data_IF_210537883473
#
_entry.id   IF_210537883473
#
_cell.length_a   1.000
_cell.length_b   1.000
_cell.length_c   1.000
_cell.angle_alpha   90.00
_cell.angle_beta   90.00
_cell.angle_gamma   90.00
#
_symmetry.space_group_name_H-M   'P 1'
#
loop_
_entity.id
_entity.type
_entity.pdbx_description
1 polymer ?
#
# COMPACT_ATOMS: atom_id res chain seq x y z
N UNK A 1 13.22 -16.91 -1.23
CA UNK A 1 13.73 -15.32 -0.79
C UNK A 1 13.44 -15.30 0.17
N UNK A 2 14.76 -14.76 0.97
CA UNK A 2 14.39 -14.33 2.72
C UNK A 2 13.49 -13.35 2.60
N UNK A 3 12.59 -13.59 3.89
CA UNK A 3 11.66 -12.11 3.77
C UNK A 3 12.38 -10.70 4.60
N UNK A 4 12.40 -10.33 3.91
CA UNK A 4 13.37 -9.18 3.93
C UNK A 4 12.50 -8.11 5.18
N UNK A 5 11.28 -7.77 5.31
CA UNK A 5 10.42 -7.20 6.23
C UNK A 5 10.92 -7.62 7.58
N UNK A 6 10.81 -8.83 7.59
CA UNK A 6 11.25 -9.28 8.96
C UNK A 6 13.24 -9.25 9.27
N UNK A 7 13.78 -9.66 8.52
CA UNK A 7 15.23 -9.23 8.24
C UNK A 7 15.36 -7.43 9.02
N UNK A 8 14.79 -6.60 8.38
CA UNK A 8 14.75 -5.30 8.88
C UNK A 8 14.19 -4.95 9.64
N UNK A 9 13.29 -5.80 10.21
CA UNK A 9 12.67 -5.84 11.81
C UNK A 9 13.32 -6.28 13.04
N UNK A 10 14.38 -6.84 12.67
CA UNK A 10 15.50 -7.60 13.50
C UNK A 10 16.21 -6.80 14.08
N UNK A 11 16.36 -5.13 13.13
CA UNK A 11 17.11 -4.08 13.82
C UNK A 11 17.11 -3.06 13.99
N UNK A 12 15.39 -2.79 13.94
CA UNK A 12 14.49 -1.71 14.05
C UNK A 12 13.54 -2.17 14.81
N UNK A 13 12.90 -1.43 15.71
CA UNK A 13 11.66 -1.20 16.17
C UNK A 13 10.16 -0.87 15.45
N UNK A 14 10.59 -0.79 14.43
CA UNK A 14 9.02 -0.06 12.95
C UNK A 14 10.43 -0.13 11.89
N UNK A 15 9.46 -0.30 10.88
CA UNK A 15 9.35 0.18 9.17
C UNK A 15 8.56 1.53 9.13
N UNK A 16 9.54 2.44 8.30
CA UNK A 16 8.20 3.36 8.22
C UNK A 16 7.77 3.48 6.34
N UNK A 17 6.68 2.98 6.14
CA UNK A 17 6.12 3.02 4.75
C UNK A 17 5.92 4.79 3.93
N UNK A 18 6.13 4.68 2.63
CA UNK A 18 5.72 5.97 2.24
C UNK A 18 4.12 6.10 2.26
N UNK A 19 3.92 7.25 1.52
CA UNK A 19 1.72 7.93 1.44
C UNK A 19 1.42 8.10 0.30
N UNK A 20 0.65 8.66 0.25
CA UNK A 20 0.19 9.27 -1.11
C UNK A 20 0.65 9.95 -2.30
N UNK A 21 0.78 8.89 -3.20
CA UNK A 21 1.26 9.06 -4.43
C UNK A 21 0.44 10.36 -5.10
N UNK A 22 -1.08 9.96 -5.33
CA UNK A 22 -1.88 10.84 -5.80
C UNK A 22 -1.76 12.27 -5.51
N UNK A 23 -1.31 12.47 -4.18
CA UNK A 23 -1.68 13.72 -3.91
C UNK A 23 -0.56 14.64 -3.74
N UNK A 24 1.24 14.03 -3.95
CA UNK A 24 2.34 15.02 -4.58
C UNK A 24 1.76 15.21 -5.53
N UNK A 25 1.40 14.11 -6.55
CA UNK A 25 0.87 14.68 -8.03
C UNK A 25 0.52 15.59 -8.33
N UNK A 26 -0.74 15.91 -7.77
CA UNK A 26 -1.63 17.32 -7.49
C UNK A 26 -1.01 18.27 -7.56
N UNK A 27 0.06 18.13 -6.38
CA UNK A 27 0.62 19.07 -5.88
C UNK A 27 1.67 19.66 -6.84
N UNK A 28 1.96 18.49 -8.18
CA UNK A 28 3.26 18.72 -8.97
C UNK A 28 2.54 19.59 -9.91
N UNK A 29 1.08 19.34 -10.16
CA UNK A 29 0.42 20.01 -11.43
C UNK A 29 -0.11 18.74 -12.27
N UNK A 30 0.47 17.38 -11.88
CA UNK A 30 0.13 16.56 -12.40
C UNK A 30 -1.72 16.21 -11.89
N UNK A 31 -2.49 16.13 -13.44
CA UNK A 31 -3.94 15.62 -13.18
C UNK A 31 -4.25 14.21 -12.98
N UNK A 32 -4.70 13.63 -12.17
CA UNK A 32 -4.63 12.38 -11.38
C UNK A 32 -6.88 12.21 -11.33
N UNK A 33 -7.33 13.02 -11.75
CA UNK A 33 -8.50 13.04 -12.02
C UNK A 33 -9.09 12.34 -13.14
N UNK A 34 -9.11 10.80 -13.16
CA UNK A 34 -9.31 10.22 -14.66
C UNK A 34 -9.43 8.79 -14.40
N UNK A 35 -9.71 7.95 -15.14
CA UNK A 35 -10.36 7.02 -14.92
C UNK A 35 -8.92 5.77 -14.47
N UNK A 36 -7.61 6.33 -14.85
CA UNK A 36 -6.64 5.57 -14.64
C UNK A 36 -5.88 6.50 -13.06
N UNK A 37 -6.16 7.09 -12.45
CA UNK A 37 -6.14 8.08 -11.31
C UNK A 37 -4.58 8.59 -11.56
N UNK A 38 -3.50 8.08 -10.66
CA UNK A 38 -2.23 8.21 -10.18
C UNK A 38 -1.40 7.81 -11.82
N UNK A 39 -1.79 6.63 -11.35
CA UNK A 39 -1.46 5.51 -13.48
C UNK A 39 -1.48 6.41 -14.39
N UNK A 40 -2.11 6.97 -14.69
CA UNK A 40 -2.01 8.16 -15.25
C UNK A 40 -0.81 8.70 -15.88
N UNK A 41 0.03 9.11 -14.65
CA UNK A 41 1.28 10.04 -14.54
C UNK A 41 2.65 9.00 -15.12
N UNK A 42 2.47 7.75 -14.96
CA UNK A 42 3.29 6.60 -15.70
C UNK A 42 3.34 7.32 -17.52
N UNK A 43 2.93 7.72 -17.92
CA UNK A 43 2.02 7.94 -19.33
C UNK A 43 3.03 9.29 -19.59
N UNK A 44 3.18 10.41 -18.91
CA UNK A 44 3.42 11.24 -19.45
C UNK A 44 3.69 12.43 -18.19
N UNK A 45 4.44 11.53 -17.34
CA UNK A 45 4.55 12.44 -15.76
C UNK A 45 5.59 11.33 -15.49
N UNK A 46 6.78 10.88 -15.96
CA UNK A 46 7.14 9.48 -15.64
C UNK A 46 8.16 10.26 -14.11
N UNK A 47 8.69 11.40 -14.97
CA UNK A 47 9.44 12.12 -14.04
C UNK A 47 9.56 12.73 -12.77
N UNK A 48 7.87 13.30 -12.75
CA UNK A 48 6.81 13.37 -11.06
C UNK A 48 6.66 12.04 -10.51
N UNK A 49 6.64 11.18 -10.88
CA UNK A 49 6.65 9.77 -9.65
C UNK A 49 8.05 9.33 -9.16
N UNK A 50 9.24 9.25 -10.07
CA UNK A 50 10.23 9.39 -9.67
C UNK A 50 10.16 10.12 -8.34
N UNK A 51 10.30 12.05 -8.50
CA UNK A 51 10.51 12.58 -7.69
C UNK A 51 9.11 13.01 -6.25
N UNK A 52 7.87 11.80 -6.52
CA UNK A 52 7.51 11.92 -5.44
C UNK A 52 7.89 10.46 -4.52
N UNK A 53 8.68 9.47 -4.81
CA UNK A 53 9.34 8.41 -4.35
C UNK A 53 10.48 9.09 -3.78
N UNK A 54 11.15 9.91 -4.79
CA UNK A 54 11.72 10.43 -3.82
C UNK A 54 11.91 11.18 -2.66
N UNK A 55 10.60 12.02 -2.59
CA UNK A 55 10.63 12.92 -1.27
C UNK A 55 9.90 11.80 -0.47
N UNK A 56 9.50 10.80 -0.13
CA UNK A 56 9.30 9.92 0.67
C UNK A 56 10.39 9.29 1.36
N UNK A 57 11.40 8.97 0.03
CA UNK A 57 12.72 8.39 0.88
C UNK A 57 13.36 9.62 1.65
N UNK A 58 13.18 10.89 1.35
CA UNK A 58 14.15 11.88 2.03
C UNK A 58 13.08 12.33 3.30
N UNK A 59 11.78 12.10 3.05
CA UNK A 59 11.07 11.87 4.77
C UNK A 59 11.49 11.23 5.47
N UNK A 60 12.35 9.78 5.29
CA UNK A 60 12.64 8.79 6.20
C UNK A 60 11.63 7.28 5.83
N UNK A 61 10.99 7.39 4.75
CA UNK A 61 10.46 6.21 3.88
C UNK A 61 11.53 4.62 3.93
N UNK A 62 11.21 3.45 4.82
CA UNK A 62 11.99 2.43 4.17
C UNK A 62 11.57 1.19 3.09
N UNK A 63 10.24 1.72 3.10
CA UNK A 63 9.37 1.00 1.92
C UNK A 63 8.82 2.13 1.11
N UNK A 64 8.94 1.84 0.04
CA UNK A 64 7.90 2.69 -1.15
C UNK A 64 6.90 1.87 -1.68
N UNK A 65 5.76 2.22 -2.14
CA UNK A 65 4.90 1.65 -2.81
C UNK A 65 4.74 2.10 -4.15
N UNK A 66 4.66 0.95 -5.38
CA UNK A 66 4.78 1.50 -6.50
C UNK A 66 3.40 1.64 -6.55
N UNK A 67 3.52 3.20 -8.11
CA UNK A 67 2.47 3.50 -8.46
C UNK A 67 1.28 2.46 -9.39
N UNK A 68 1.05 1.57 -9.22
CA UNK A 68 0.39 0.45 -9.65
C UNK A 68 -0.94 0.23 -8.62
N UNK A 69 -1.95 0.72 -7.85
CA UNK A 69 -2.89 0.14 -7.43
C UNK A 69 -4.34 0.16 -8.13
N UNK A 70 -4.48 0.90 -9.09
CA UNK A 70 -5.18 0.51 -10.39
C UNK A 70 -4.55 0.32 -11.75
N UNK A 71 -3.54 -0.20 -11.77
CA UNK A 71 -2.97 -0.07 -13.39
C UNK A 71 -2.97 -1.53 -13.16
N UNK A 72 -4.15 -1.60 -14.07
CA UNK A 72 -4.75 -2.85 -14.44
C UNK A 72 -4.30 -2.85 -16.25
N UNK A 73 -4.38 -4.16 -16.54
CA UNK A 73 -4.39 -3.49 -18.17
C UNK A 73 -4.95 -4.12 -18.99
N UNK A 74 -6.38 -3.90 -18.60
CA UNK A 74 -8.02 -3.71 -18.97
C UNK A 74 -7.82 -1.94 -18.92
N UNK A 75 -8.09 -1.39 -17.80
CA UNK A 75 -8.16 -0.22 -17.63
C UNK A 75 -7.32 0.90 -18.92
N UNK A 76 -5.92 0.51 -18.94
CA UNK A 76 -5.35 0.98 -20.00
C UNK A 76 -5.56 0.45 -21.14
N UNK A 77 -6.51 -0.49 -21.75
CA UNK A 77 -6.70 -1.12 -23.41
C UNK A 77 -7.98 -0.01 -23.49
N UNK A 78 -8.78 0.19 -22.20
CA UNK A 78 -10.03 0.92 -22.43
C UNK A 78 -9.97 2.18 -23.01
N UNK A 79 -8.61 2.95 -22.57
CA UNK A 79 -8.58 4.13 -22.79
C UNK A 79 -7.49 4.51 -24.24
N UNK A 80 -7.40 3.07 -24.70
CA UNK A 80 -6.57 3.25 -26.39
C UNK A 80 -5.31 2.72 -25.97
N UNK A 81 -4.73 1.78 -25.08
CA UNK A 81 -3.00 2.09 -24.96
C UNK A 81 -3.03 0.06 -26.08
N UNK A 82 -2.69 -0.56 -26.11
CA UNK A 82 -2.39 -1.63 -26.46
C UNK A 82 -1.89 -2.79 -25.61
N UNK A 83 -1.80 -3.95 -25.60
CA UNK A 83 -1.74 -5.05 -24.38
C UNK A 83 0.12 -4.26 -23.86
N UNK A 84 0.86 -4.33 -25.37
CA UNK A 84 2.27 -4.01 -24.77
C UNK A 84 2.94 -2.80 -24.20
N UNK A 85 2.06 -1.89 -24.29
CA UNK A 85 1.88 -0.99 -23.86
C UNK A 85 1.68 -0.62 -22.20
N UNK A 86 0.64 -1.13 -22.37
CA UNK A 86 0.03 -1.42 -20.41
C UNK A 86 0.81 -2.09 -19.39
N UNK A 87 1.17 -3.43 -20.62
CA UNK A 87 2.68 -4.11 -19.56
C UNK A 87 3.36 -3.30 -19.19
N UNK A 88 4.05 -2.61 -20.34
CA UNK A 88 5.27 -1.65 -20.06
C UNK A 88 4.95 -0.72 -19.26
N UNK A 89 4.29 -0.13 -18.82
CA UNK A 89 3.22 0.92 -17.66
C UNK A 89 3.73 0.18 -16.30
N UNK A 90 3.06 -0.85 -15.81
CA UNK A 90 3.25 -2.06 -14.69
C UNK A 90 4.85 -1.61 -14.59
N UNK A 91 5.25 -2.35 -15.52
CA UNK A 91 6.66 -2.49 -15.00
C UNK A 91 7.77 -1.50 -15.40
N UNK A 92 7.16 -0.39 -15.70
CA UNK A 92 7.82 0.76 -15.89
C UNK A 92 7.62 1.29 -14.00
N UNK A 93 6.28 1.76 -13.36
CA UNK A 93 5.97 2.08 -12.31
C UNK A 93 7.32 1.51 -11.49
N UNK A 94 7.45 -0.23 -11.12
CA UNK A 94 8.36 -0.77 -10.65
C UNK A 94 9.99 -0.28 -10.87
N UNK A 95 10.36 -0.18 -12.01
CA UNK A 95 12.00 0.50 -12.21
C UNK A 95 12.13 1.83 -11.69
N UNK A 96 10.98 2.78 -12.00
CA UNK A 96 10.82 4.14 -11.32
C UNK A 96 11.57 4.46 -9.95
N UNK A 97 10.32 3.55 -9.22
CA UNK A 97 10.70 3.21 -7.95
C UNK A 97 12.14 2.82 -7.36
N UNK A 98 12.44 2.16 -8.27
CA UNK A 98 13.97 1.15 -7.69
C UNK A 98 14.91 1.66 -8.19
N UNK A 99 15.06 2.51 -9.06
CA UNK A 99 16.11 3.76 -9.74
C UNK A 99 16.39 4.34 -8.43
N UNK A 100 15.09 5.08 -8.49
CA UNK A 100 15.23 5.94 -7.30
C UNK A 100 15.56 6.04 -5.49
N UNK A 101 15.30 4.65 -5.81
CA UNK A 101 15.74 3.83 -4.31
C UNK A 101 17.48 3.70 -4.23
N UNK A 102 18.04 3.19 -5.32
CA UNK A 102 19.01 2.81 -5.55
C UNK A 102 20.30 4.82 -5.67
N UNK A 103 19.42 4.95 -6.73
CA UNK A 103 20.71 6.46 -6.45
C UNK A 103 20.08 7.05 -4.81
N UNK A 104 18.91 7.47 -4.22
CA UNK A 104 19.19 7.60 -2.75
C UNK A 104 20.41 6.90 -1.85
N UNK A 105 19.51 5.87 -2.16
CA UNK A 105 20.56 5.25 -0.64
C UNK A 105 21.83 5.41 -1.61
N UNK A 106 22.70 5.11 -2.24
CA UNK A 106 23.96 5.29 -2.93
C UNK A 106 24.63 6.84 -2.34
N UNK A 107 23.57 7.63 -2.56
CA UNK A 107 24.16 9.23 -1.90
C UNK A 107 24.33 9.37 -0.84
N UNK A 108 23.73 8.27 0.59
CA UNK A 108 23.64 8.68 1.50
C UNK A 108 25.35 8.04 2.28
N UNK A 109 25.99 9.01 3.17
CA UNK A 109 27.03 8.83 4.27
C UNK A 109 26.80 7.33 4.97
N UNK A 110 27.82 6.69 5.41
CA UNK A 110 27.75 5.69 6.26
C UNK A 110 26.87 5.90 7.54
N UNK A 111 26.54 7.36 8.30
CA UNK A 111 25.80 7.46 9.02
C UNK A 111 24.89 7.53 8.74
N UNK A 112 24.08 8.43 8.28
CA UNK A 112 22.89 8.14 7.42
C UNK A 112 22.49 6.89 7.13
N UNK A 113 23.26 6.09 6.63
CA UNK A 113 22.54 4.51 6.36
C UNK A 113 22.05 3.67 7.40
N UNK A 114 23.47 4.09 8.46
CA UNK A 114 22.67 3.30 9.69
C UNK A 114 21.48 3.23 10.64
N UNK A 115 20.96 4.64 10.03
CA UNK A 115 19.71 5.42 10.71
C UNK A 115 18.34 4.96 9.94
N UNK A 116 18.60 3.85 8.76
CA UNK A 116 17.26 3.40 7.38
C UNK A 116 17.92 2.24 7.58
N UNK A 117 16.17 1.58 7.24
CA UNK A 117 16.62 0.12 6.82
C UNK A 117 17.75 -0.39 6.26
N UNK A 118 18.29 -1.66 6.71
CA UNK A 118 19.33 -1.92 5.96
C UNK A 118 18.96 -2.68 4.22
N UNK A 119 17.44 -3.23 4.55
CA UNK A 119 16.95 -3.29 3.10
C UNK A 119 15.91 -2.37 2.37
N UNK A 120 16.31 -1.08 1.92
CA UNK A 120 14.70 -0.44 1.34
C UNK A 120 14.34 -1.42 0.95
N UNK A 121 12.76 -1.26 0.33
CA UNK A 121 12.05 -1.84 -0.18
C UNK A 121 11.33 -1.29 -0.78
N UNK A 122 10.46 -1.71 -2.47
CA UNK A 122 10.03 -1.67 -3.55
C UNK A 122 8.47 -2.76 -3.29
N UNK A 123 7.40 -2.52 -2.73
CA UNK A 123 6.61 -2.96 -2.24
C UNK A 123 5.83 -2.89 -3.51
N UNK A 124 5.43 -4.06 -4.55
CA UNK A 124 4.28 -4.22 -5.52
C UNK A 124 3.02 -3.69 -5.29
N UNK A 125 2.18 -2.52 -5.53
CA UNK A 125 0.99 -2.18 -5.15
C UNK A 125 -0.33 -2.82 -5.91
N UNK A 126 -0.73 -3.75 -5.32
CA UNK A 126 -1.87 -4.39 -5.92
C UNK A 126 -3.51 -4.39 -5.59
N UNK A 127 -4.33 -3.40 -5.82
CA UNK A 127 -5.24 -3.05 -5.52
C UNK A 127 -6.46 -3.99 -5.96
N UNK A 128 -7.62 -3.83 -4.81
CA UNK A 128 -8.92 -4.40 -5.40
C UNK A 128 -9.67 -4.43 -6.32
N UNK A 129 -10.30 -5.58 -6.58
CA UNK A 129 -11.68 -5.28 -7.82
C UNK A 129 -12.59 -4.00 -7.50
N UNK A 130 -12.79 -3.88 -6.67
CA UNK A 130 -13.51 -2.28 -6.32
C UNK A 130 -12.99 -1.26 -6.89
N UNK A 131 -11.93 -1.14 -6.97
CA UNK A 131 -11.27 0.06 -6.76
C UNK A 131 -11.16 0.14 -8.86
N UNK A 132 -11.29 -1.22 -9.24
CA UNK A 132 -11.52 -1.15 -10.84
C UNK A 132 -12.62 -0.58 -11.30
N UNK A 133 -13.54 -1.00 -10.60
CA UNK A 133 -15.33 -0.60 -10.77
C UNK A 133 -15.34 1.17 -11.13
N UNK A 134 -14.61 1.74 -9.68
CA UNK A 134 -14.07 3.31 -10.15
C UNK A 134 -15.73 3.99 -9.62
N UNK A 135 -16.37 3.30 -8.49
CA UNK A 135 -17.67 3.00 -7.55
C UNK A 135 -17.66 3.59 -6.40
N UNK A 136 -16.49 3.15 -5.86
CA UNK A 136 -16.45 3.03 -4.37
C UNK A 136 -16.64 1.82 -3.38
N UNK A 137 -16.79 1.14 -4.61
CA UNK A 137 -16.78 -0.41 -3.81
C UNK A 137 -15.50 -1.02 -3.10
N UNK A 138 -13.85 -0.28 -3.38
CA UNK A 138 -13.39 -0.82 -3.00
C UNK A 138 -13.71 -0.19 -1.06
N UNK A 139 -14.61 0.27 -0.98
CA UNK A 139 -14.85 1.09 0.66
C UNK A 139 -15.97 0.53 1.12
N UNK A 140 -16.53 -0.36 0.17
CA UNK A 140 -17.91 -1.29 0.96
C UNK A 140 -17.81 -2.60 0.25
N UNK A 141 -16.72 -3.15 -0.67
CA UNK A 141 -16.91 -4.63 -0.73
C UNK A 141 -18.28 -5.27 -1.14
N UNK A 142 -19.08 -4.50 -1.86
CA UNK A 142 -20.42 -4.78 -2.61
C UNK A 142 -19.99 -5.57 -3.83
N UNK A 143 -19.59 -6.66 -4.08
CA UNK A 143 -18.96 -6.84 -5.67
C UNK A 143 -18.84 -8.67 -5.52
N UNK A 144 -19.72 -9.51 -6.00
CA UNK A 144 -19.66 -10.95 -6.41
C UNK A 144 -18.94 -11.21 -7.53
N UNK A 145 -17.76 -11.64 -7.47
CA UNK A 145 -17.06 -12.62 -8.46
C UNK A 145 -16.55 -13.96 -8.21
N UNK A 146 -16.62 -15.02 -9.13
CA UNK A 146 -16.00 -16.29 -8.92
C UNK A 146 -14.81 -16.23 -8.08
N UNK A 147 -14.10 -17.32 -7.77
CA UNK A 147 -12.71 -17.19 -7.35
C UNK A 147 -11.68 -17.24 -8.99
N UNK A 148 -12.41 -17.54 -9.54
CA UNK A 148 -12.06 -17.61 -10.72
C UNK A 148 -11.73 -16.39 -11.64
N UNK A 149 -12.47 -15.32 -11.52
CA UNK A 149 -12.72 -14.00 -11.80
C UNK A 149 -11.84 -13.16 -11.70
N UNK A 150 -11.54 -13.95 -9.87
CA UNK A 150 -10.48 -12.74 -9.17
C UNK A 150 -8.86 -13.22 -9.63
N UNK A 151 -8.83 -14.99 -9.70
CA UNK A 151 -7.35 -14.79 -10.28
C UNK A 151 -6.84 -14.47 -11.63
N UNK A 152 -8.32 -14.31 -13.01
CA UNK A 152 -8.49 -13.67 -13.56
C UNK A 152 -7.72 -12.32 -14.12
N UNK A 153 -8.40 -11.70 -12.96
CA UNK A 153 -8.91 -10.10 -13.13
C UNK A 153 -6.71 -9.79 -11.97
N UNK A 154 -6.46 -10.12 -11.19
CA UNK A 154 -5.02 -9.88 -10.66
C UNK A 154 -3.36 -10.44 -10.88
N UNK A 155 -3.80 -11.61 -11.31
CA UNK A 155 -2.64 -12.79 -12.37
C UNK A 155 -1.97 -12.18 -13.36
N UNK A 156 -2.31 -11.32 -13.92
CA UNK A 156 -1.20 -10.54 -15.17
C UNK A 156 -0.98 -9.33 -14.61
N UNK A 157 -1.28 -8.69 -13.54
CA UNK A 157 -0.61 -7.58 -12.65
C UNK A 157 0.26 -7.64 -11.52
N UNK A 158 0.60 -9.23 -11.21
CA UNK A 158 1.16 -9.15 -10.34
C UNK A 158 2.36 -10.73 -11.01
N UNK A 159 2.10 -10.78 -11.95
CA UNK A 159 3.06 -11.78 -12.92
C UNK A 159 3.75 -10.58 -13.79
N UNK A 160 3.50 -9.37 -14.11
CA UNK A 160 4.17 -8.45 -14.48
C UNK A 160 5.20 -7.82 -13.09
N UNK A 161 4.35 -7.22 -11.81
CA UNK A 161 5.07 -7.04 -10.82
C UNK A 161 6.06 -7.98 -10.46
N UNK A 162 6.50 -8.80 -10.65
CA UNK A 162 7.02 -10.59 -9.87
C UNK A 162 8.04 -9.91 -11.04
N UNK A 163 8.20 -10.16 -12.94
CA UNK A 163 8.87 -10.01 -13.30
C UNK A 163 9.81 -8.69 -13.35
N UNK A 164 9.43 -7.75 -12.94
CA UNK A 164 10.02 -6.33 -12.50
C UNK A 164 10.80 -6.60 -11.82
N UNK A 165 10.74 -7.53 -10.38
CA UNK A 165 11.60 -7.42 -9.75
C UNK A 165 11.51 -6.78 -8.35
N UNK A 166 10.32 -6.23 -8.15
CA UNK A 166 9.35 -6.20 -6.79
C UNK A 166 10.07 -6.90 -5.83
N UNK A 167 10.65 -6.23 -4.32
CA UNK A 167 10.99 -7.17 -3.42
C UNK A 167 9.86 -8.00 -3.06
N UNK A 168 8.69 -7.51 -2.73
CA UNK A 168 7.18 -8.16 -1.63
C UNK A 168 6.30 -7.45 -2.66
N UNK A 169 4.97 -8.01 -2.28
CA UNK A 169 3.16 -7.72 -2.92
C UNK A 169 2.85 -6.83 -1.72
N UNK A 170 2.39 -5.68 -1.87
CA UNK A 170 1.21 -5.08 -1.15
C UNK A 170 0.01 -5.31 -1.68
N UNK A 171 -0.70 -6.42 -1.16
CA UNK A 171 -2.15 -6.59 -1.34
C UNK A 171 -3.00 -5.46 -0.32
N UNK A 172 -3.39 -4.38 -1.19
CA UNK A 172 -4.00 -2.94 -0.48
C UNK A 172 -5.24 -2.69 -0.36
N UNK A 173 -6.06 -2.21 0.74
CA UNK A 173 -7.32 -1.58 0.45
C UNK A 173 -8.34 -3.00 0.20
N UNK A 174 -8.18 -3.89 0.61
CA UNK A 174 -8.60 -5.47 0.33
C UNK A 174 -10.36 -5.41 1.36
N UNK A 175 -11.35 -4.77 0.17
CA UNK A 175 -12.78 -4.72 1.24
C UNK A 175 -13.68 -5.93 1.41
N UNK A 176 -13.23 -7.23 0.82
CA UNK A 176 -14.09 -8.39 0.10
C UNK A 176 -12.83 -9.69 0.70
N UNK A 177 -13.40 -10.77 1.47
CA UNK A 177 -12.35 -11.56 2.39
C UNK A 177 -12.55 -12.84 1.01
N UNK A 178 -13.37 -12.64 0.52
CA UNK A 178 -13.40 -13.93 -1.30
C UNK A 178 -11.97 -13.42 -1.72
N UNK A 179 -12.10 -11.72 -2.43
CA UNK A 179 -11.42 -11.29 -3.37
C UNK A 179 -9.74 -11.54 -2.12
N UNK A 180 -9.74 -11.38 -1.25
CA UNK A 180 -8.40 -11.64 -0.68
C UNK A 180 -8.30 -13.45 -0.18
N UNK A 181 -8.69 -13.98 0.03
CA UNK A 181 -8.26 -15.24 -0.37
C UNK A 181 -7.72 -15.83 -1.58
N UNK A 182 -8.33 -15.23 -2.81
CA UNK A 182 -8.22 -15.74 -4.08
C UNK A 182 -6.78 -14.92 -4.10
N UNK A 183 -6.53 -14.15 -3.96
CA UNK A 183 -4.87 -13.20 -3.73
C UNK A 183 -4.15 -13.95 -3.26
N UNK A 184 -4.16 -14.42 -2.12
CA UNK A 184 -3.33 -15.78 -1.25
C UNK A 184 -3.11 -16.30 -1.86
N UNK A 185 -4.07 -17.90 -2.64
CA UNK A 185 -3.73 -18.73 -3.02
C UNK A 185 -3.27 -18.62 -4.14
N UNK A 186 -3.23 -17.45 -4.94
CA UNK A 186 -2.81 -16.99 -6.12
C UNK A 186 -1.10 -16.65 -5.91
N UNK A 187 -0.91 -15.83 -4.90
CA UNK A 187 0.42 -15.85 -4.24
C UNK A 187 1.33 -17.06 -3.75
N UNK A 188 0.61 -18.22 -3.53
CA UNK A 188 0.83 -19.25 -3.11
C UNK A 188 1.28 -20.32 -4.22
N UNK A 189 0.41 -20.33 -5.31
CA UNK A 189 0.31 -21.27 -6.34
C UNK A 189 1.15 -20.89 -7.52
N UNK A 190 1.28 -19.51 -7.82
CA UNK A 190 1.73 -18.94 -8.94
C UNK A 190 3.42 -17.99 -8.73
N UNK A 191 3.48 -17.76 -7.35
CA UNK A 191 4.44 -16.84 -6.89
C UNK A 191 5.37 -17.47 -5.56
N UNK A 192 5.43 -18.82 -5.81
CA UNK A 192 6.67 -19.61 -4.72
C UNK A 192 7.31 -18.50 -4.03
N UNK A 193 8.19 -18.06 -4.83
CA UNK A 193 9.89 -16.84 -4.09
C UNK A 193 9.31 -15.53 -3.68
N UNK A 194 7.86 -15.35 -3.75
CA UNK A 194 7.16 -14.44 -3.12
C UNK A 194 7.05 -13.95 -1.73
N UNK A 195 6.88 -12.64 -0.92
CA UNK A 195 5.97 -12.70 -0.21
C UNK A 195 5.24 -11.14 -0.79
N UNK A 196 4.33 -11.20 0.80
CA UNK A 196 3.61 -9.96 0.15
C UNK A 196 2.73 -9.46 2.01
N UNK A 197 2.41 -8.27 1.72
CA UNK A 197 1.41 -8.26 3.10
C UNK A 197 0.06 -8.07 2.61
N UNK A 198 -0.78 -8.53 3.27
CA UNK A 198 -2.82 -7.90 3.56
C UNK A 198 -2.94 -6.88 4.11
N UNK A 199 -3.60 -5.93 3.61
CA UNK A 199 -4.00 -4.73 4.09
C UNK A 199 -5.80 -4.81 3.93
N UNK A 200 -6.41 -4.71 4.96
CA UNK A 200 -8.01 -4.67 4.62
C UNK A 200 -8.36 -3.09 4.46
N UNK A 201 -9.18 -3.12 3.92
CA UNK A 201 -10.23 -1.55 4.22
C UNK A 201 -11.29 -2.00 4.91
N UNK A 202 -11.70 -1.06 5.91
CA UNK A 202 -12.48 -1.98 7.36
C UNK A 202 -13.40 -0.57 7.08
N UNK A 203 -14.87 -1.02 8.06
CA UNK A 203 -15.91 -0.29 8.43
C UNK A 203 -16.05 0.15 9.46
N UNK A 204 -15.35 -0.45 10.83
CA UNK A 204 -15.23 -0.44 11.85
C UNK A 204 -13.32 -0.82 12.21
N UNK A 205 -13.23 -0.89 13.00
CA UNK A 205 -12.09 -1.45 14.15
C UNK A 205 -12.38 -3.06 14.25
N UNK A 206 -13.39 -3.70 13.81
CA UNK A 206 -13.57 -4.88 13.92
C UNK A 206 -14.06 -6.00 12.83
N UNK A 207 -14.22 -4.98 11.75
CA UNK A 207 -14.91 -5.53 10.31
C UNK A 207 -13.98 -4.98 9.46
N UNK A 208 -13.95 -6.24 8.28
CA UNK A 208 -14.32 -5.37 7.01
C UNK A 208 -14.88 -5.01 6.43
N UNK A 209 -14.90 -4.09 4.85
CA UNK A 209 -15.83 -3.29 4.33
C UNK A 209 -17.19 -4.28 4.07
N UNK A 210 -17.27 -5.85 3.99
CA UNK A 210 -17.69 -6.73 3.61
C UNK A 210 -18.51 -7.16 4.74
N UNK A 211 -18.30 -6.52 5.71
CA UNK A 211 -18.95 -6.72 7.18
C UNK A 211 -18.36 -8.49 7.69
N UNK A 212 -17.16 -9.16 7.13
CA UNK A 212 -16.29 -10.26 7.75
C UNK A 212 -15.75 -9.70 9.03
N UNK A 213 -15.58 -10.35 9.86
CA UNK A 213 -15.00 -9.78 11.00
C UNK A 213 -13.72 -9.61 10.43
N UNK A 214 -12.87 -8.78 11.42
CA UNK A 214 -11.76 -8.65 10.73
C UNK A 214 -10.44 -9.62 11.70
N UNK A 215 -11.01 -10.23 13.14
CA UNK A 215 -10.08 -11.22 13.87
C UNK A 215 -10.07 -12.23 12.58
N UNK A 216 -11.83 -12.79 12.52
CA UNK A 216 -11.51 -13.93 11.75
C UNK A 216 -10.76 -14.23 9.93
N UNK A 217 -11.04 -12.99 9.74
CA UNK A 217 -10.17 -12.66 8.43
C UNK A 217 -8.55 -12.67 8.64
N UNK A 218 -7.96 -12.31 9.47
CA UNK A 218 -6.44 -12.58 10.01
C UNK A 218 -6.50 -13.80 10.64
N UNK A 219 -7.27 -14.56 11.58
CA UNK A 219 -6.74 -15.75 11.52
C UNK A 219 -6.68 -16.79 10.56
N UNK A 220 -7.31 -16.73 9.44
CA UNK A 220 -7.82 -17.23 8.35
C UNK A 220 -6.27 -17.07 7.41
N UNK A 221 -5.60 -15.95 7.41
CA UNK A 221 -4.43 -15.57 6.86
C UNK A 221 -3.04 -15.58 7.55
N UNK A 222 -3.03 -16.32 8.84
CA UNK A 222 -2.04 -16.56 9.78
C UNK A 222 -1.38 -17.81 9.08
N UNK A 223 -2.14 -18.84 8.63
CA UNK A 223 -1.45 -20.22 7.93
C UNK A 223 -0.84 -19.58 6.48
N UNK A 224 -0.99 -18.64 6.00
CA UNK A 224 -0.32 -18.41 4.74
C UNK A 224 0.87 -17.90 5.01
N UNK A 225 2.51 -18.56 4.74
CA UNK A 225 3.56 -18.60 5.12
C UNK A 225 3.88 -17.19 4.52
N UNK A 226 3.13 -17.16 2.78
CA UNK A 226 3.99 -16.01 1.66
C UNK A 226 3.03 -14.42 2.64
N UNK A 227 1.84 -14.52 3.49
CA UNK A 227 1.61 -13.41 3.81
C UNK A 227 2.39 -13.25 4.87
N UNK A 228 3.56 -12.04 5.07
CA UNK A 228 4.51 -11.83 6.05
C UNK A 228 4.21 -10.78 7.26
N UNK A 229 3.64 -9.96 6.66
CA UNK A 229 2.45 -8.63 7.14
C UNK A 229 1.34 -8.82 6.76
N UNK A 230 0.35 -7.82 7.93
CA UNK A 230 -1.11 -8.19 7.95
C UNK A 230 -1.51 -7.25 8.89
N UNK A 231 -2.82 -6.19 8.14
CA UNK A 231 -2.93 -5.17 8.63
C UNK A 231 -4.30 -4.34 8.13
N UNK A 232 -4.03 -2.95 8.18
CA UNK A 232 -5.45 -2.07 7.69
C UNK A 232 -4.71 -0.50 6.82
N UNK A 233 -5.58 -0.34 6.09
CA UNK A 233 -4.91 0.89 5.04
C UNK A 233 -6.33 1.27 4.78
N UNK A 234 -6.10 3.14 4.37
CA UNK A 234 -7.38 3.42 3.80
C UNK A 234 -8.31 3.88 4.54
N UNK A 235 -8.26 3.64 6.17
CA UNK A 235 -9.19 4.36 6.75
C UNK A 235 -8.96 5.09 7.92
N UNK A 236 -9.97 5.62 8.71
CA UNK A 236 -9.74 7.16 9.73
C UNK A 236 -8.98 6.60 10.41
N UNK A 237 -7.97 7.54 11.21
CA UNK A 237 -6.95 7.39 11.90
C UNK A 237 -7.25 6.83 13.37
N UNK A 238 -8.77 7.34 13.78
CA UNK A 238 -9.42 6.69 14.71
C UNK A 238 -9.50 5.18 15.36
N UNK A 239 -9.88 4.84 13.40
CA UNK A 239 -9.99 2.71 13.56
C UNK A 239 -8.78 2.27 14.06
N UNK A 240 -7.42 3.13 13.73
CA UNK A 240 -6.08 2.53 13.82
C UNK A 240 -5.51 1.90 15.21
N UNK A 241 -5.75 2.43 16.35
CA UNK A 241 -5.44 1.85 17.76
C UNK A 241 -6.11 0.58 17.61
N UNK A 242 -7.42 0.66 17.84
CA UNK A 242 -8.36 -0.81 18.31
C UNK A 242 -8.19 -1.48 17.57
N UNK A 243 -8.29 -1.15 15.66
CA UNK A 243 -7.64 -2.44 14.64
C UNK A 243 -6.48 -3.52 14.67
N UNK A 244 -5.31 -2.56 15.79
CA UNK A 244 -4.01 -3.21 15.31
C UNK A 244 -4.49 -4.17 17.13
N UNK A 245 -5.08 -3.75 17.47
CA UNK A 245 -5.05 -4.80 19.28
C UNK A 245 -5.97 -5.90 18.90
N UNK A 246 -7.11 -5.53 18.10
CA UNK A 246 -7.97 -7.05 17.14
C UNK A 246 -6.69 -7.35 16.22
N UNK A 247 -6.25 -7.13 15.38
CA UNK A 247 -5.01 -8.28 14.46
C UNK A 247 -4.19 -8.92 15.27
N UNK A 248 -3.47 -8.22 16.41
CA UNK A 248 -2.57 -8.14 17.27
C UNK A 248 -2.81 -10.14 18.35
N UNK A 249 -4.48 -9.55 18.67
CA UNK A 249 -4.94 -10.64 19.50
C UNK A 249 -5.02 -11.97 18.99
N UNK A 250 -4.78 -12.26 17.59
CA UNK A 250 -5.08 -13.88 16.43
C UNK A 250 -3.47 -13.82 15.87
N UNK A 251 -2.82 -13.20 15.70
CA UNK A 251 -1.17 -13.14 14.98
C UNK A 251 -0.45 -12.43 15.80
N UNK A 252 0.81 -13.10 15.31
CA UNK A 252 2.19 -12.71 15.82
C UNK A 252 3.01 -11.93 14.82
N UNK A 253 2.07 -12.16 13.29
CA UNK A 253 2.92 -11.42 12.03
C UNK A 253 3.19 -10.17 11.97
N UNK A 254 3.86 -9.26 11.65
CA UNK A 254 3.92 -8.05 11.48
C UNK A 254 2.83 -7.58 11.21
N UNK A 255 2.44 -6.19 11.74
CA UNK A 255 1.60 -5.31 11.73
C UNK A 255 1.35 -4.27 11.12
N UNK A 256 1.02 -3.92 9.92
CA UNK A 256 0.92 -3.06 9.09
C UNK A 256 -0.01 -2.11 8.78
N UNK A 257 0.08 -0.46 8.86
CA UNK A 257 -0.65 0.12 9.01
C UNK A 257 -0.59 1.74 8.20
N UNK A 258 -1.65 2.00 7.17
CA UNK A 258 -1.19 3.14 6.90
C UNK A 258 -2.42 4.41 6.69
N UNK A 259 -3.23 4.70 7.47
CA UNK A 259 -4.50 5.54 7.43
C UNK A 259 -4.39 6.76 6.51
N UNK A 260 -5.54 7.08 6.08
CA UNK A 260 -5.71 8.91 5.41
C UNK A 260 -5.52 9.58 6.47
N UNK A 261 -4.81 10.71 6.01
CA UNK A 261 -4.49 12.17 7.25
C UNK A 261 -5.19 13.00 7.66
N UNK A 262 -6.71 12.37 7.89
CA UNK A 262 -7.78 12.92 8.61
C UNK A 262 -8.60 13.67 8.19
N UNK A 263 -8.28 14.27 6.97
CA UNK A 263 -9.14 14.83 5.90
C UNK A 263 -10.61 14.58 6.08
N UNK A 264 -11.73 15.01 5.65
CA UNK A 264 -13.50 14.77 5.27
C UNK A 264 -13.31 14.29 3.86
N UNK A 265 -13.53 13.08 3.24
CA UNK A 265 -14.04 12.83 2.29
C UNK A 265 -15.58 13.60 1.70
N UNK A 266 -15.91 14.00 0.75
CA UNK A 266 -18.15 14.63 0.75
C UNK A 266 -17.55 13.72 -0.76
N UNK A 267 -18.66 12.26 -0.46
CA UNK A 267 -18.57 11.76 -1.57
C UNK A 267 -19.82 12.20 -2.71
N UNK A 268 -20.80 13.26 -2.09
CA UNK A 268 -21.67 14.43 -3.33
C UNK A 268 -21.05 14.64 -4.52
N UNK A 269 -19.26 15.30 -3.55
CA UNK A 269 -18.80 16.01 -4.36
C UNK A 269 -17.25 16.07 -4.75
N UNK A 270 -17.31 14.72 -4.63
CA UNK A 270 -15.71 13.70 -4.69
C UNK A 270 -14.40 14.69 -4.38
N UNK A 271 -14.75 15.68 -3.03
CA UNK A 271 -13.77 16.47 -2.40
C UNK A 271 -13.01 15.99 -1.31
N UNK A 272 -12.14 16.44 -0.99
CA UNK A 272 -11.76 16.47 0.42
C UNK A 272 -11.69 17.93 1.06
N UNK A 273 -12.14 18.13 2.18
CA UNK A 273 -12.00 18.90 2.95
C UNK A 273 -10.64 18.46 4.21
N UNK A 274 -9.93 19.71 4.45
CA UNK A 274 -8.95 19.46 5.66
C UNK A 274 -9.89 19.47 6.92
N UNK A 275 -9.39 18.80 7.97
CA UNK A 275 -10.20 18.72 9.57
C UNK A 275 -9.16 19.36 10.41
N UNK A 276 -9.12 20.25 10.51
CA UNK A 276 -7.80 20.95 11.04
C UNK A 276 -8.16 20.13 13.15
N UNK A 277 -9.24 19.51 13.61
CA UNK A 277 -9.34 18.95 14.77
C UNK A 277 -8.50 17.91 14.40
N UNK A 278 -8.00 17.07 13.30
CA UNK A 278 -7.59 16.04 13.36
C UNK A 278 -6.38 15.87 14.01
N UNK A 279 -5.69 14.64 14.84
CA UNK A 279 -4.88 14.06 15.52
C UNK A 279 -3.76 14.11 14.14
N UNK A 280 -2.28 15.07 14.63
CA UNK A 280 -1.17 14.12 13.71
C UNK A 280 -1.00 13.22 13.35
N UNK A 281 0.10 12.46 12.83
CA UNK A 281 0.51 11.38 12.79
C UNK A 281 1.69 11.19 14.02
N UNK A 282 2.01 12.29 14.37
CA UNK A 282 3.63 12.34 15.32
C UNK A 282 2.33 11.96 16.82
N UNK A 283 1.17 12.09 16.93
CA UNK A 283 0.43 12.00 18.54
C UNK A 283 0.16 10.47 18.12
N UNK A 284 -0.02 9.70 17.39
CA UNK A 284 -0.69 8.84 17.06
C UNK A 284 -0.09 7.47 16.77
N UNK A 285 1.49 7.62 16.18
CA UNK A 285 2.36 6.66 15.48
C UNK A 285 2.94 5.98 16.57
N UNK A 286 3.31 6.89 17.69
CA UNK A 286 3.53 5.91 19.08
C UNK A 286 2.47 5.00 19.68
N UNK A 287 1.17 5.67 19.38
CA UNK A 287 -0.12 4.67 20.07
C UNK A 287 0.07 3.56 19.39
N UNK A 288 -0.01 3.59 18.27
CA UNK A 288 -0.15 2.52 17.12
C UNK A 288 1.00 1.25 17.18
N UNK A 289 2.30 2.18 17.41
CA UNK A 289 3.95 1.01 17.63
C UNK A 289 3.32 0.16 19.06
N UNK A 290 2.92 0.95 20.28
CA UNK A 290 2.64 0.19 21.59
C UNK A 290 1.82 -0.33 20.93
N UNK A 291 0.60 -0.90 20.26
CA UNK A 291 -0.39 -1.53 20.14
C UNK A 291 -0.05 -2.54 19.61
N UNK A 292 1.30 -2.72 19.38
CA UNK A 292 1.60 -3.72 17.89
C UNK A 292 1.71 -3.20 16.83
N UNK A 293 1.69 -2.11 16.24
CA UNK A 293 2.01 -1.80 14.77
C UNK A 293 3.85 -2.21 14.89
N UNK A 294 4.13 -2.62 13.39
CA UNK A 294 5.46 -2.33 13.09
C UNK A 294 5.75 -2.09 11.69
N UNK A 295 4.68 -1.48 10.84
CA UNK A 295 5.38 -1.00 9.86
C UNK A 295 4.09 0.17 9.97
N UNK A 296 4.53 1.32 9.72
CA UNK A 296 3.69 2.70 9.92
C UNK A 296 3.92 3.38 8.27
N UNK A 297 2.59 4.11 7.83
CA UNK A 297 3.02 4.98 6.98
C UNK A 297 1.15 5.57 6.81
N UNK A 298 1.13 6.48 5.49
CA UNK A 298 -0.04 6.80 4.89
C UNK A 298 -0.51 6.25 3.55
N UNK A 299 -1.98 6.81 3.89
CA UNK A 299 -2.78 6.40 2.59
C UNK A 299 -2.95 7.80 2.27
N UNK A 300 -4.00 7.95 1.79
CA UNK A 300 -5.07 9.31 1.12
C UNK A 300 -4.83 10.40 1.89
N UNK A 301 -4.43 11.20 0.71
CA UNK A 301 -4.08 12.61 1.58
C UNK A 301 -2.68 13.16 2.27
N UNK A 302 -2.22 11.67 2.24
CA UNK A 302 -0.93 12.16 3.40
C UNK A 302 0.02 12.56 2.50
N UNK A 303 0.98 13.22 2.79
CA UNK A 303 2.36 13.63 2.64
C UNK A 303 3.20 13.21 3.18
N UNK A 304 4.42 14.08 2.39
CA UNK A 304 6.45 13.72 2.97
C UNK A 304 5.97 14.30 4.76
N UNK A 305 5.75 15.25 4.86
CA UNK A 305 5.30 15.49 5.98
C UNK A 305 4.98 14.86 7.04
N UNK A 306 3.70 13.90 6.50
CA UNK A 306 3.51 12.98 7.69
C UNK A 306 4.40 11.70 7.82
N UNK A 307 5.08 11.43 6.54
CA UNK A 307 6.02 10.27 6.76
C UNK A 307 7.51 11.01 7.68
N UNK A 308 8.02 12.21 7.87
CA UNK A 308 8.54 12.75 8.79
C UNK A 308 8.01 12.47 9.99
N UNK A 309 6.62 13.13 10.44
CA UNK A 309 6.52 12.95 11.73
C UNK A 309 6.43 11.00 12.15
N UNK A 310 6.02 10.64 11.30
CA UNK A 310 6.12 8.94 11.51
C UNK A 310 7.44 8.63 11.88
N UNK A 311 8.29 9.02 10.93
CA UNK A 311 9.86 8.75 11.00
C UNK A 311 10.30 9.31 12.68
N UNK A 312 10.12 10.17 13.20
CA UNK A 312 10.43 11.20 14.30
C UNK A 312 9.74 10.56 15.11
N UNK A 313 8.63 10.00 15.73
CA UNK A 313 8.08 9.25 16.39
C UNK A 313 8.21 7.81 16.49
N UNK A 314 8.90 7.15 15.65
CA UNK A 314 9.72 5.64 15.95
C UNK A 314 10.87 5.79 16.28
N UNK A 315 11.78 6.73 16.14
CA UNK A 315 13.38 6.61 16.59
C UNK A 315 13.54 6.80 17.77
#
# INVERSE_FOLDING_TARGET
>A
MPDLLKKDLENQKALVLDGAMATELEKRGVNTDSQLWSAAALINHPQAVKDVHRSYFEAGADVAITNTYQANLDSFQQIGFTPHQASKMVTNAVKLAQEVRTEFYSNLSTQERQKRAKYPLIAGSVGPFGAYLADGSEYTGDYDLSEGEYLEFHEPRMRLLDAAGIDLFAFETQPNFEEAKAIANLLETKFANRTGWLSFSVKDAKHLCDGTPLEEAVAYFNDYPQITAIGVNCTRMENIEEAVKTIRSVTEKPIVVYPNNGDIYNPETKKWKPDPSSQSFSDLAPKWLNAGATIIGGCCRTTPNDIREVRDALN
#
